data_IF_285301747831
#
_entry.id   IF_285301747831
#
_cell.length_a   1.000
_cell.length_b   1.000
_cell.length_c   1.000
_cell.angle_alpha   90.00
_cell.angle_beta   90.00
_cell.angle_gamma   90.00
#
_symmetry.space_group_name_H-M   'P 1'
#
loop_
_entity.id
_entity.type
_entity.pdbx_description
1 polymer ?
#
# COMPACT_ATOMS: atom_id res chain seq x y z
N UNK A 1 10.58 17.34 20.73
CA UNK A 1 11.14 18.95 20.34
C UNK A 1 9.87 19.99 20.56
N UNK A 2 9.65 20.52 21.22
CA UNK A 2 8.39 21.67 21.36
C UNK A 2 8.71 22.73 20.68
N UNK A 3 8.13 23.17 19.98
CA UNK A 3 8.04 24.41 19.19
C UNK A 3 7.83 25.80 19.80
N UNK A 4 7.40 25.62 20.95
CA UNK A 4 7.46 26.70 21.87
C UNK A 4 8.71 27.04 22.24
N UNK A 5 9.87 25.86 22.63
CA UNK A 5 11.22 26.28 22.80
C UNK A 5 12.19 26.80 21.47
N UNK A 6 11.61 26.74 20.35
CA UNK A 6 12.24 27.64 19.14
C UNK A 6 11.58 29.33 18.79
N UNK A 7 10.53 29.45 20.02
CA UNK A 7 9.94 30.68 19.90
C UNK A 7 8.70 30.76 18.72
N UNK A 8 8.49 29.60 18.22
CA UNK A 8 7.01 29.44 17.27
C UNK A 8 5.61 29.29 18.19
N UNK A 9 5.12 30.52 18.06
CA UNK A 9 3.85 29.99 18.55
C UNK A 9 2.74 29.94 17.98
N UNK A 10 2.28 28.55 17.68
CA UNK A 10 0.93 27.63 16.73
C UNK A 10 -0.65 28.22 17.49
N UNK A 11 -0.31 28.41 18.89
CA UNK A 11 -1.53 28.49 19.42
C UNK A 11 -2.72 29.56 18.27
N UNK A 12 -3.99 28.86 17.88
CA UNK A 12 -4.66 29.36 16.71
C UNK A 12 -4.25 29.78 15.62
N UNK A 13 -3.01 29.39 14.89
CA UNK A 13 -2.65 29.23 13.92
C UNK A 13 -2.30 27.66 13.27
N UNK A 14 -2.75 26.66 13.54
CA UNK A 14 -3.00 25.37 13.37
C UNK A 14 -4.55 25.09 12.65
N UNK A 15 -4.11 24.98 11.07
CA UNK A 15 -5.38 24.67 10.69
C UNK A 15 -5.46 22.86 10.36
N UNK A 16 -6.22 21.87 10.68
CA UNK A 16 -6.15 20.63 10.01
C UNK A 16 -6.82 20.48 8.58
N UNK A 17 -6.47 20.08 7.86
CA UNK A 17 -6.26 19.60 6.41
C UNK A 17 -7.50 18.64 6.39
N UNK A 18 -8.38 18.52 6.34
CA UNK A 18 -9.67 17.50 6.30
C UNK A 18 -9.92 16.95 4.56
N UNK A 19 -8.70 17.56 3.93
CA UNK A 19 -9.25 17.38 2.30
C UNK A 19 -8.07 16.50 2.07
N UNK A 20 -8.46 15.49 1.75
CA UNK A 20 -7.34 14.59 0.76
C UNK A 20 -7.32 14.51 -0.62
N UNK A 21 -6.28 15.27 -1.18
CA UNK A 21 -6.53 15.42 -2.60
C UNK A 21 -5.54 14.00 -3.84
N UNK A 22 -4.86 13.16 -2.77
CA UNK A 22 -4.24 12.49 -2.89
C UNK A 22 -4.68 10.82 -3.46
N UNK A 23 -5.52 10.54 -2.93
CA UNK A 23 -6.19 8.96 -3.66
C UNK A 23 -7.52 9.45 -3.57
N UNK A 24 -8.20 8.40 -4.14
CA UNK A 24 -10.05 8.37 -3.99
C UNK A 24 -10.77 8.31 -2.81
N UNK A 25 -11.69 8.35 -2.51
CA UNK A 25 -12.31 8.38 -1.55
C UNK A 25 -13.08 6.35 -1.05
N UNK A 26 -13.03 5.71 -2.35
CA UNK A 26 -13.14 4.69 -1.76
C UNK A 26 -11.86 3.77 -1.77
N UNK A 27 -10.43 4.17 -2.15
CA UNK A 27 -9.39 3.99 -1.67
C UNK A 27 -8.89 4.06 -0.18
N UNK A 28 -9.18 5.12 0.41
CA UNK A 28 -9.58 5.98 1.79
C UNK A 28 -10.16 4.88 2.75
N UNK A 29 -11.29 4.67 2.21
CA UNK A 29 -12.28 3.81 3.33
C UNK A 29 -11.56 2.67 3.43
N UNK A 30 -10.97 2.13 2.44
CA UNK A 30 -10.61 0.44 2.63
C UNK A 30 -9.30 0.51 3.37
N UNK A 31 -7.92 1.58 3.24
CA UNK A 31 -7.06 1.84 3.92
C UNK A 31 -7.53 2.16 5.16
N UNK A 32 -7.93 3.14 5.53
CA UNK A 32 -8.40 3.23 7.00
C UNK A 32 -9.14 2.01 7.54
N UNK A 33 -10.12 0.90 7.12
CA UNK A 33 -10.70 0.11 7.30
C UNK A 33 -9.75 -1.13 7.80
N UNK A 34 -8.66 -1.27 7.33
CA UNK A 34 -7.05 -2.03 7.82
C UNK A 34 -6.78 -1.25 9.11
N UNK A 35 -7.12 -0.15 9.46
CA UNK A 35 -6.56 0.19 10.37
C UNK A 35 -7.23 0.08 11.45
N UNK A 36 -8.60 -0.88 11.13
CA UNK A 36 -9.57 -0.88 12.27
C UNK A 36 -9.56 -2.31 13.30
N UNK A 37 -9.73 -2.19 14.36
CA UNK A 37 -9.44 -3.15 15.38
C UNK A 37 -8.16 -3.07 15.85
N UNK A 38 -7.47 -2.12 16.04
CA UNK A 38 -5.99 -1.47 16.81
C UNK A 38 -6.83 -1.06 18.32
N UNK A 39 -6.57 -2.02 19.05
CA UNK A 39 -6.89 -1.42 20.71
C UNK A 39 -6.78 -0.24 20.93
N UNK A 40 -7.88 0.55 21.01
CA UNK A 40 -7.70 2.36 21.71
C UNK A 40 -6.33 2.10 22.86
N UNK A 41 -5.64 3.17 22.22
CA UNK A 41 -4.73 3.56 22.80
C UNK A 41 -5.49 5.00 22.58
N UNK A 42 -5.53 5.69 24.00
CA UNK A 42 -6.04 7.15 24.63
C UNK A 42 -5.89 8.05 23.45
N UNK A 43 -5.48 7.98 21.65
CA UNK A 43 -6.30 8.59 20.86
C UNK A 43 -7.22 8.65 20.35
N UNK A 44 -8.24 8.88 21.13
CA UNK A 44 -9.69 9.63 21.01
C UNK A 44 -9.76 10.86 20.19
N UNK A 45 -8.75 11.49 19.82
CA UNK A 45 -8.62 12.49 19.01
C UNK A 45 -8.21 12.05 17.17
N UNK A 46 -7.86 11.17 17.10
CA UNK A 46 -7.13 10.84 15.73
C UNK A 46 -7.63 9.65 14.94
N UNK A 47 -8.47 8.87 15.74
CA UNK A 47 -9.32 8.03 15.36
C UNK A 47 -10.81 8.88 14.37
N UNK A 48 -11.35 10.22 15.65
CA UNK A 48 -12.11 11.29 15.21
C UNK A 48 -11.30 11.96 13.89
N UNK A 49 -10.35 12.08 13.82
CA UNK A 49 -9.70 12.59 12.76
C UNK A 49 -9.62 12.21 11.56
N UNK A 50 -9.83 10.62 11.60
CA UNK A 50 -9.40 9.94 10.17
C UNK A 50 -10.89 9.61 9.76
N UNK A 51 -12.15 9.56 10.18
CA UNK A 51 -12.95 9.90 9.74
C UNK A 51 -13.70 10.55 9.70
N UNK A 52 -12.91 11.94 10.23
CA UNK A 52 -13.75 13.23 9.24
C UNK A 52 -12.86 13.66 7.80
N UNK A 53 -11.69 12.72 7.84
CA UNK A 53 -10.92 13.00 6.49
C UNK A 53 -11.85 12.46 5.36
N UNK A 54 -11.90 13.29 4.52
CA UNK A 54 -12.69 12.96 3.09
C UNK A 54 -11.74 13.28 2.45
N UNK A 55 -11.82 12.40 0.54
CA UNK A 55 -11.38 12.95 -0.23
C UNK A 55 -12.20 13.74 -1.60
N UNK A 56 -11.84 14.42 -1.87
CA UNK A 56 -12.76 14.78 -2.77
C UNK A 56 -12.75 13.92 -4.33
N UNK A 57 -11.48 13.33 -4.42
CA UNK A 57 -11.58 12.35 -5.69
C UNK A 57 -12.38 11.23 -5.36
N UNK A 58 -13.35 10.66 -6.88
CA UNK A 58 -14.18 9.46 -6.50
C UNK A 58 -13.23 8.35 -7.39
N UNK A 59 -13.44 6.91 -7.38
CA UNK A 59 -13.03 6.40 -8.42
C UNK A 59 -13.54 4.76 -7.85
N UNK A 60 -12.93 3.75 -8.76
CA UNK A 60 -13.41 2.58 -8.64
C UNK A 60 -13.02 1.97 -6.93
N UNK A 61 -13.58 1.39 -6.10
CA UNK A 61 -13.49 0.66 -4.80
C UNK A 61 -12.01 -0.91 -5.00
N UNK A 62 -11.30 -0.44 -3.91
CA UNK A 62 -10.28 -1.39 -4.29
C UNK A 62 -10.68 -2.95 -4.30
N UNK A 63 -9.79 -3.44 -5.38
CA UNK A 63 -10.52 -4.89 -6.12
C UNK A 63 -9.46 -5.94 -5.17
N UNK A 64 -9.98 -6.75 -3.83
CA UNK A 64 -9.43 -7.96 -3.06
C UNK A 64 -9.37 -9.01 -4.03
N UNK A 65 -8.64 -10.06 -4.57
CA UNK A 65 -8.83 -11.35 -5.27
C UNK A 65 -7.90 -12.30 -4.17
N UNK A 66 -8.71 -13.30 -4.14
CA UNK A 66 -8.19 -14.28 -3.59
C UNK A 66 -8.00 -15.38 -4.52
N UNK A 67 -6.53 -16.23 -4.18
CA UNK A 67 -5.90 -16.87 -5.12
C UNK A 67 -5.61 -18.83 -4.69
N UNK A 68 -6.18 -19.88 -5.05
CA UNK A 68 -5.42 -21.09 -4.10
C UNK A 68 -3.91 -20.74 -4.47
N UNK A 69 -3.85 -21.00 -5.61
CA UNK A 69 -2.00 -20.79 -5.23
C UNK A 69 -1.24 -19.80 -5.79
N UNK A 70 0.11 -19.94 -5.85
CA UNK A 70 0.49 -18.79 -6.37
C UNK A 70 0.69 -18.08 -7.88
N UNK A 71 0.61 -19.52 -8.72
CA UNK A 71 0.84 -19.42 -9.97
C UNK A 71 -0.46 -18.76 -10.54
N UNK A 72 -2.06 -19.37 -10.02
CA UNK A 72 -3.22 -18.54 -10.33
C UNK A 72 -3.02 -17.25 -9.98
N UNK A 73 -2.41 -16.12 -8.90
CA UNK A 73 -2.21 -15.33 -8.43
C UNK A 73 -1.49 -14.83 -9.85
N UNK A 74 -0.15 -15.29 -10.04
CA UNK A 74 0.34 -14.72 -11.02
C UNK A 74 0.39 -14.91 -12.34
N UNK A 75 -0.79 -15.59 -12.85
CA UNK A 75 -1.75 -15.22 -14.00
C UNK A 75 -2.59 -14.26 -13.73
N UNK A 76 -3.05 -14.11 -13.13
CA UNK A 76 -3.71 -12.68 -12.90
C UNK A 76 -3.33 -11.71 -12.74
N UNK A 77 -2.29 -11.71 -12.46
CA UNK A 77 -1.29 -10.15 -12.26
C UNK A 77 -0.67 -9.83 -13.42
N UNK A 78 0.11 -10.61 -14.51
CA UNK A 78 0.17 -10.84 -15.61
C UNK A 78 -0.60 -10.09 -16.68
N UNK A 79 -1.92 -10.73 -16.35
CA UNK A 79 -3.31 -9.84 -17.52
C UNK A 79 -3.62 -8.69 -16.91
N UNK A 80 -3.46 -8.70 -15.68
CA UNK A 80 -3.67 -6.94 -14.49
C UNK A 80 -3.00 -6.21 -15.59
N UNK A 81 -1.69 -6.60 -15.24
CA UNK A 81 -0.43 -5.82 -15.78
C UNK A 81 -0.56 -4.92 -17.30
N UNK A 82 -0.66 -6.58 -18.19
CA UNK A 82 -0.96 -5.98 -19.41
C UNK A 82 -1.95 -4.92 -19.83
N UNK A 83 -3.34 -5.17 -19.47
CA UNK A 83 -4.52 -4.67 -19.15
C UNK A 83 -4.23 -3.23 -18.80
N UNK A 84 -3.61 -2.79 -17.78
CA UNK A 84 -3.45 -1.38 -17.14
C UNK A 84 -2.17 -0.84 -18.18
N UNK A 85 -1.55 -1.67 -18.73
CA UNK A 85 0.02 -1.07 -19.56
C UNK A 85 -0.69 -0.51 -20.78
N UNK A 86 -2.12 -0.77 -21.49
CA UNK A 86 -3.04 -0.54 -22.29
C UNK A 86 -3.71 0.71 -22.31
N UNK A 87 -3.68 1.36 -21.41
CA UNK A 87 -4.31 2.40 -20.96
C UNK A 87 -3.25 3.51 -20.55
N UNK A 88 -2.61 3.37 -19.33
CA UNK A 88 -2.01 3.55 -18.73
C UNK A 88 -0.48 3.96 -19.26
N UNK A 89 0.47 5.45 -18.39
CA UNK A 89 1.93 5.14 -18.87
C UNK A 89 2.38 3.87 -17.29
N UNK A 90 3.41 3.32 -18.11
CA UNK A 90 4.06 1.76 -17.28
C UNK A 90 4.94 2.52 -16.15
N UNK A 91 5.30 3.69 -16.05
CA UNK A 91 6.34 4.06 -15.02
C UNK A 91 4.88 4.58 -13.84
N UNK A 92 3.83 4.55 -13.83
CA UNK A 92 2.69 4.98 -13.02
C UNK A 92 1.79 3.87 -12.79
N UNK A 93 2.39 2.47 -12.91
CA UNK A 93 2.01 1.25 -12.28
C UNK A 93 2.92 0.56 -11.45
N UNK A 94 2.49 0.33 -9.99
CA UNK A 94 3.61 -0.48 -9.05
C UNK A 94 3.07 -1.37 -8.49
N UNK A 95 3.91 -2.61 -8.66
CA UNK A 95 3.67 -3.59 -7.99
C UNK A 95 4.52 -3.71 -6.63
N UNK A 96 3.78 -4.05 -5.99
CA UNK A 96 4.02 -3.92 -4.21
C UNK A 96 4.19 -5.33 -3.33
N UNK A 97 5.10 -5.94 -2.55
CA UNK A 97 4.89 -7.17 -1.70
C UNK A 97 5.39 -6.23 -0.45
N UNK A 98 5.53 -7.22 0.53
CA UNK A 98 5.68 -7.11 1.86
C UNK A 98 7.24 -7.08 1.73
N UNK A 99 8.14 -7.55 1.09
CA UNK A 99 9.75 -8.21 1.42
C UNK A 99 9.92 -8.29 0.51
N UNK A 100 11.31 -8.12 0.67
CA UNK A 100 12.58 -8.14 -0.71
C UNK A 100 12.68 -9.52 -1.40
N UNK A 101 12.51 -10.39 -0.45
CA UNK A 101 12.33 -11.88 -0.59
C UNK A 101 11.45 -12.31 -1.66
N UNK A 102 10.05 -12.19 -0.90
CA UNK A 102 8.58 -11.83 -1.83
C UNK A 102 9.15 -11.65 -3.71
N UNK A 103 9.64 -10.32 -3.46
CA UNK A 103 9.55 -9.63 -4.80
C UNK A 103 10.73 -10.86 -5.58
N UNK A 104 12.14 -10.41 -4.84
CA UNK A 104 12.71 -11.63 -5.95
C UNK A 104 12.01 -12.96 -5.99
N UNK A 105 11.80 -13.51 -5.28
CA UNK A 105 11.51 -14.99 -5.52
C UNK A 105 10.23 -15.51 -6.56
N UNK A 106 9.37 -14.22 -5.93
CA UNK A 106 7.88 -14.80 -6.92
C UNK A 106 7.63 -13.71 -7.96
N UNK A 107 8.13 -12.19 -7.89
CA UNK A 107 7.53 -11.45 -8.67
C UNK A 107 8.16 -11.25 -9.82
N UNK A 108 10.01 -10.46 -9.30
CA UNK A 108 10.81 -10.71 -10.33
C UNK A 108 10.80 -11.55 -11.45
N UNK A 109 10.91 -12.98 -11.79
CA UNK A 109 10.87 -13.93 -12.46
C UNK A 109 9.66 -13.80 -13.30
N UNK A 110 8.49 -13.73 -12.20
CA UNK A 110 7.23 -13.41 -13.36
C UNK A 110 7.39 -12.40 -14.47
N UNK A 111 7.53 -11.86 -14.07
CA UNK A 111 7.74 -10.16 -15.00
C UNK A 111 8.50 -10.34 -15.66
N UNK A 112 9.99 -10.86 -15.40
CA UNK A 112 10.99 -11.12 -16.31
C UNK A 112 10.40 -12.42 -17.74
N UNK A 113 10.10 -13.09 -17.16
CA UNK A 113 8.90 -14.66 -17.92
C UNK A 113 7.95 -13.99 -18.57
N UNK A 114 7.17 -13.12 -17.88
CA UNK A 114 6.30 -12.23 -18.96
C UNK A 114 6.41 -11.42 -19.99
N UNK A 115 7.85 -11.11 -19.98
CA UNK A 115 8.28 -10.20 -20.91
C UNK A 115 8.13 -8.19 -20.28
N UNK A 116 7.42 -8.66 -19.50
CA UNK A 116 7.09 -6.95 -18.85
C UNK A 116 8.01 -5.95 -18.39
N UNK A 117 8.20 -5.21 -18.81
CA UNK A 117 9.55 -3.89 -18.76
C UNK A 117 9.43 -3.52 -17.36
N UNK A 118 10.07 -3.68 -16.49
CA UNK A 118 9.69 -3.23 -15.08
C UNK A 118 11.33 -2.35 -14.59
N UNK A 119 10.84 -1.76 -12.83
CA UNK A 119 12.45 -1.37 -12.68
C UNK A 119 11.54 -2.00 -11.23
N UNK A 120 13.11 -2.36 -10.74
CA UNK A 120 13.07 -2.67 -9.44
C UNK A 120 13.76 -1.48 -8.33
N UNK A 121 12.49 -0.87 -7.32
CA UNK A 121 13.03 -0.05 -6.69
C UNK A 121 13.79 -0.25 -5.24
N UNK A 122 14.61 -0.06 -5.29
CA UNK A 122 15.50 -0.72 -3.89
C UNK A 122 15.72 0.63 -3.44
N UNK A 123 16.93 0.54 -2.23
CA UNK A 123 17.01 1.98 -1.54
C UNK A 123 17.95 3.27 -2.34
N UNK A 124 18.76 2.89 -2.92
CA UNK A 124 19.23 3.64 -3.87
C UNK A 124 18.86 3.93 -5.49
N UNK A 125 17.88 3.09 -5.91
CA UNK A 125 17.28 3.14 -7.08
C UNK A 125 16.10 4.64 -6.99
N UNK A 126 16.91 5.52 -8.43
CA UNK A 126 15.54 6.64 -8.20
C UNK A 126 14.37 6.52 -8.50
N UNK A 127 13.38 7.15 -8.46
CA UNK A 127 11.91 6.40 -8.88
C UNK A 127 11.80 6.99 -10.29
N UNK A 128 12.29 8.09 -10.98
CA UNK A 128 11.98 8.74 -12.09
C UNK A 128 13.50 7.84 -13.09
N UNK A 129 14.06 7.09 -12.71
CA UNK A 129 15.31 6.79 -13.75
C UNK A 129 14.20 5.45 -14.23
N UNK A 130 14.68 4.86 -15.41
CA UNK A 130 13.73 4.26 -16.53
C UNK A 130 12.43 4.10 -16.65
N UNK A 131 12.53 3.16 -17.94
CA UNK A 131 11.03 2.58 -17.94
C UNK A 131 10.30 1.64 -17.15
N UNK A 132 9.15 1.34 -17.13
CA UNK A 132 8.43 0.24 -17.14
C UNK A 132 7.84 0.54 -16.05
N UNK A 133 7.24 -0.85 -15.54
CA UNK A 133 6.14 -0.46 -14.11
C UNK A 133 7.22 -0.92 -13.18
N UNK A 134 6.75 0.11 -11.75
CA UNK A 134 7.71 -0.04 -10.98
C UNK A 134 7.63 -1.51 -10.08
N UNK A 135 8.76 -1.90 -9.42
CA UNK A 135 8.29 -3.21 -8.40
C UNK A 135 9.22 -2.65 -6.91
N UNK A 136 8.27 -2.44 -5.83
CA UNK A 136 9.24 -2.36 -4.62
C UNK A 136 8.50 -2.91 -3.38
N UNK A 137 8.81 -2.79 -2.37
CA UNK A 137 8.15 -3.57 -1.09
C UNK A 137 7.45 -2.07 -0.42
N UNK A 138 6.31 -2.74 0.61
CA UNK A 138 5.48 -1.92 1.23
C UNK A 138 6.61 -0.92 2.04
N UNK A 139 7.62 -1.12 1.95
CA UNK A 139 8.25 0.21 3.15
C UNK A 139 9.12 1.55 1.78
N UNK A 140 8.96 0.99 0.99
CA UNK A 140 10.26 1.27 -0.06
C UNK A 140 9.11 2.37 -0.70
N UNK A 141 7.94 1.99 -0.73
CA UNK A 141 6.72 2.90 -1.65
C UNK A 141 6.25 4.03 -0.46
N UNK A 142 6.81 4.15 0.36
CA UNK A 142 6.77 5.36 1.79
C UNK A 142 7.63 6.45 0.64
N UNK A 143 6.17 7.76 0.53
CA UNK A 143 6.59 8.95 0.12
C UNK A 143 6.35 8.89 -1.14
N UNK A 144 6.53 7.67 -2.46
CA UNK A 144 5.53 7.62 -3.49
C UNK A 144 4.64 7.92 -3.68
N UNK A 145 3.81 8.33 -4.94
CA UNK A 145 2.64 7.60 -5.39
C UNK A 145 2.65 7.42 -7.01
N UNK A 146 1.26 6.64 -6.97
CA UNK A 146 0.98 5.68 -8.74
C UNK A 146 -0.07 5.72 -8.75
N UNK A 147 -0.22 6.21 -10.21
CA UNK A 147 -1.92 5.78 -10.35
C UNK A 147 -2.07 4.24 -9.74
N UNK A 148 -1.56 3.31 -10.51
CA UNK A 148 -2.29 1.78 -10.38
C UNK A 148 -1.06 1.44 -9.37
N UNK A 149 -1.80 0.69 -8.32
CA UNK A 149 -1.38 -0.56 -7.42
C UNK A 149 -1.66 -1.60 -7.11
N UNK A 150 -0.59 -2.53 -7.55
CA UNK A 150 -0.77 -4.10 -6.93
C UNK A 150 -0.56 -4.55 -5.76
N UNK A 151 -1.18 -4.50 -4.50
CA UNK A 151 -0.17 -5.39 -3.53
C UNK A 151 -0.78 -6.77 -3.62
N UNK A 152 0.48 -6.90 -3.96
CA UNK A 152 0.73 -8.68 -4.30
C UNK A 152 0.89 -9.38 -3.49
N UNK A 153 0.33 -11.09 -2.90
CA UNK A 153 1.08 -11.80 -2.20
C UNK A 153 0.70 -11.18 -0.72
N UNK A 154 -0.36 -10.52 0.09
CA UNK A 154 -0.92 -10.36 0.94
C UNK A 154 -1.45 -11.43 1.70
N UNK A 155 -0.97 -12.67 1.96
CA UNK A 155 -0.94 -13.74 2.83
C UNK A 155 -0.39 -13.80 4.18
N UNK A 156 -1.36 -14.77 4.93
CA UNK A 156 -0.36 -14.94 5.81
C UNK A 156 0.87 -14.85 6.24
N UNK A 157 1.53 -16.08 5.35
CA UNK A 157 2.79 -16.46 5.31
C UNK A 157 3.66 -14.97 5.43
N UNK A 158 3.33 -13.55 5.16
CA UNK A 158 3.82 -12.40 4.83
C UNK A 158 3.57 -10.92 5.65
N UNK A 159 2.31 -11.49 6.06
CA UNK A 159 1.92 -9.54 5.91
C UNK A 159 0.42 -10.22 7.59
N UNK A 160 0.79 -10.18 8.70
CA UNK A 160 2.48 -9.51 9.05
C UNK A 160 3.44 -10.49 9.16
N UNK A 161 4.65 -10.61 8.85
CA UNK A 161 5.60 -11.37 8.88
C UNK A 161 5.49 -12.51 10.50
N UNK A 162 6.04 -13.70 10.00
CA UNK A 162 6.26 -14.57 10.77
C UNK A 162 6.75 -14.06 12.66
N UNK A 163 6.37 -14.72 13.58
CA UNK A 163 6.62 -14.10 15.03
C UNK A 163 5.62 -12.53 15.58
N UNK A 164 5.13 -12.28 14.37
CA UNK A 164 4.67 -10.40 14.97
C UNK A 164 2.99 -10.73 15.66
N UNK A 165 2.51 -11.50 14.55
CA UNK A 165 1.36 -11.78 15.09
C UNK A 165 0.84 -12.64 16.08
N UNK A 166 1.34 -13.50 16.72
CA UNK A 166 2.10 -13.60 18.23
C UNK A 166 2.90 -12.57 19.27
N UNK A 167 3.49 -11.79 18.94
CA UNK A 167 4.38 -10.40 19.60
C UNK A 167 3.03 -9.73 20.16
N UNK A 168 2.19 -9.55 19.52
CA UNK A 168 0.72 -8.65 20.04
C UNK A 168 1.37 -6.70 20.00
N UNK A 169 0.15 -6.02 19.32
CA UNK A 169 0.24 -4.75 20.07
C UNK A 169 1.13 -4.01 19.08
N UNK A 170 1.91 -3.54 19.57
CA UNK A 170 2.75 -2.68 18.89
C UNK A 170 3.00 -2.97 17.42
N UNK A 171 4.11 -3.98 17.57
CA UNK A 171 4.22 -4.77 16.10
C UNK A 171 3.04 -4.99 15.41
N UNK A 172 1.37 -5.35 15.48
CA UNK A 172 0.98 -5.56 14.44
C UNK A 172 0.55 -4.43 14.30
N UNK A 173 0.36 -3.14 14.85
CA UNK A 173 -0.18 -2.18 14.91
C UNK A 173 0.45 -1.72 13.68
N UNK A 174 1.85 -1.61 14.09
CA UNK A 174 3.27 -1.06 12.80
C UNK A 174 2.40 -1.74 11.10
N UNK A 175 2.15 -3.15 11.37
CA UNK A 175 2.13 -3.92 9.91
C UNK A 175 0.91 -3.31 9.36
N UNK A 176 -0.51 -2.87 10.22
CA UNK A 176 -1.44 -2.08 9.59
C UNK A 176 -1.46 -1.16 9.06
N UNK A 177 0.02 -0.08 9.93
CA UNK A 177 0.15 1.05 9.29
C UNK A 177 0.81 0.68 8.38
N UNK A 178 1.53 -0.02 7.78
CA UNK A 178 2.70 -0.36 7.04
C UNK A 178 1.64 -0.53 5.49
N UNK A 179 0.49 -1.75 5.78
CA UNK A 179 -0.44 -1.43 4.51
C UNK A 179 -1.45 -0.51 4.62
N UNK A 180 -1.69 0.04 5.30
CA UNK A 180 -2.71 1.07 5.01
C UNK A 180 -1.56 2.08 4.41
N UNK A 181 -0.17 2.76 4.17
CA UNK A 181 0.44 3.30 3.77
C UNK A 181 0.65 3.26 2.58
N UNK A 182 0.96 1.62 2.19
CA UNK A 182 1.13 1.59 1.08
C UNK A 182 -0.20 1.54 0.06
N UNK A 183 -1.22 0.94 0.43
CA UNK A 183 -2.76 0.87 0.25
C UNK A 183 -3.23 2.93 -0.46
N UNK A 184 -2.67 3.68 0.20
CA UNK A 184 -3.10 4.88 0.16
C UNK A 184 -1.88 5.86 -0.63
N UNK A 185 -0.71 4.38 -1.02
CA UNK A 185 0.16 5.30 -2.31
C UNK A 185 -0.56 5.03 -4.00
N UNK A 186 -1.86 4.05 -3.98
CA UNK A 186 -1.87 4.39 -5.23
C UNK A 186 -3.24 5.62 -5.14
N UNK A 187 -3.92 6.40 -6.36
CA UNK A 187 -4.18 7.58 -6.94
C UNK A 187 -5.66 7.01 -7.43
N UNK A 188 -5.38 5.83 -8.31
CA UNK A 188 -6.13 5.73 -9.20
C UNK A 188 -7.35 4.35 -9.32
N UNK A 189 -6.06 3.39 -8.70
CA UNK A 189 -6.75 1.80 -8.53
C UNK A 189 -5.95 1.23 -7.52
N UNK A 190 -6.56 0.48 -6.83
CA UNK A 190 -5.98 -0.12 -6.06
C UNK A 190 -6.37 -1.55 -6.08
N UNK A 191 -5.49 -2.91 -6.59
CA UNK A 191 -5.96 -3.97 -6.44
C UNK A 191 -4.80 -4.51 -5.38
N UNK A 192 -5.51 -5.34 -4.48
CA UNK A 192 -4.91 -5.85 -3.61
C UNK A 192 -5.21 -7.96 -3.72
N UNK A 193 -3.99 -9.06 -4.22
CA UNK A 193 -3.96 -10.17 -3.90
C UNK A 193 -3.17 -11.19 -2.94
N UNK A 194 -4.04 -12.49 -2.88
CA UNK A 194 -3.56 -13.17 -1.87
C UNK A 194 -3.46 -14.15 -2.61
N UNK A 195 -2.63 -15.50 -2.63
CA UNK A 195 -2.71 -16.66 -2.48
C UNK A 195 -2.58 -17.89 -0.97
N UNK A 196 -2.92 -19.00 -1.15
CA UNK A 196 -3.31 -19.76 0.09
C UNK A 196 -4.11 -18.94 0.76
N UNK A 197 -3.48 -19.04 2.33
CA UNK A 197 -4.38 -18.63 3.57
C UNK A 197 -3.95 -16.65 3.41
N UNK A 198 -5.24 -16.21 3.41
CA UNK A 198 -5.32 -14.37 3.46
C UNK A 198 -4.27 -13.79 4.48
N UNK A 199 -4.39 -12.40 4.54
CA UNK A 199 -3.52 -12.29 5.83
C UNK A 199 -4.70 -11.82 6.60
N UNK A 200 -4.61 -12.04 8.01
CA UNK A 200 -5.36 -11.71 9.01
C UNK A 200 -5.46 -10.10 9.13
N UNK A 201 -4.72 -9.27 8.49
CA UNK A 201 -5.06 -8.00 7.96
C UNK A 201 -6.40 -7.59 6.94
N UNK A 202 -6.61 -8.71 6.30
CA UNK A 202 -7.47 -8.49 5.13
C UNK A 202 -8.97 -8.78 5.50
N UNK A 203 -9.32 -9.00 6.81
CA UNK A 203 -10.58 -9.50 7.36
C UNK A 203 -11.33 -8.06 7.96
#
# INVERSE_FOLDING_TARGET
VVMQQCGIYVRGRSARLHINYRTTEEIRRWATAVLSGMPGDDLDGEQDALEHYHSLLHGFAPRVRRFATLEEESVFLVQEIRSLCETAIPDTICLVARTHEQLRSHYLPLLRSAGISHLYLDKDTPDYVGSGIRLATMHRVKGLEFAHVLLAGVNAAYVPPRGIAAAGGDLLQAERCLLHVAATRARETLTVTCWGTPSPLLS
#
